data_IF_748649643839
#
_entry.id   IF_748649643839
#
_cell.length_a   1.000
_cell.length_b   1.000
_cell.length_c   1.000
_cell.angle_alpha   90.00
_cell.angle_beta   90.00
_cell.angle_gamma   90.00
#
_symmetry.space_group_name_H-M   'P 1'
#
loop_
_entity.id
_entity.type
_entity.pdbx_description
1 polymer ?
#
# COMPACT_ATOMS: atom_id res chain seq x y z
N UNK A 1 -1.36 48.54 43.86
CA UNK A 1 -1.15 47.06 44.20
C UNK A 1 0.32 47.20 43.74
N UNK A 2 1.12 46.82 45.29
CA UNK A 2 2.41 46.80 45.08
C UNK A 2 3.11 45.73 43.82
N UNK A 3 3.97 45.89 43.43
CA UNK A 3 4.70 44.88 42.17
C UNK A 3 4.84 43.61 42.72
N UNK A 4 5.27 43.89 44.22
CA UNK A 4 5.55 42.54 44.71
C UNK A 4 4.22 41.68 45.23
N UNK A 5 3.00 42.16 45.06
CA UNK A 5 1.87 41.79 45.63
C UNK A 5 1.54 41.03 44.17
N UNK A 6 1.55 41.36 43.15
CA UNK A 6 1.51 41.55 41.62
C UNK A 6 2.10 40.22 41.06
N UNK A 7 3.32 40.06 41.63
CA UNK A 7 4.53 39.05 41.28
C UNK A 7 4.02 37.74 42.27
N UNK A 8 3.37 38.10 43.39
CA UNK A 8 2.96 36.85 44.52
C UNK A 8 1.62 36.25 43.70
N UNK A 9 0.88 37.08 43.68
CA UNK A 9 -0.56 36.48 42.79
C UNK A 9 -0.54 35.72 41.51
N UNK A 10 0.62 36.24 40.49
CA UNK A 10 0.91 35.42 39.27
C UNK A 10 1.38 34.11 39.67
N UNK A 11 2.37 33.73 40.61
CA UNK A 11 3.23 32.68 41.27
C UNK A 11 2.05 32.43 41.76
N UNK A 12 0.87 32.25 42.44
CA UNK A 12 0.04 31.13 42.87
C UNK A 12 -0.94 30.71 42.05
N UNK A 13 -1.53 31.55 40.90
CA UNK A 13 -2.28 31.60 39.75
C UNK A 13 -1.10 30.76 39.35
N UNK A 14 0.06 30.93 38.32
CA UNK A 14 1.01 29.90 37.67
C UNK A 14 1.19 28.44 38.78
N UNK A 15 1.10 27.75 39.89
CA UNK A 15 1.10 26.92 40.62
C UNK A 15 0.19 26.29 40.33
N UNK A 16 -0.90 27.00 40.95
CA UNK A 16 -2.65 26.32 41.11
C UNK A 16 -2.60 26.08 39.32
N UNK A 17 -2.74 26.24 38.19
CA UNK A 17 -3.01 26.03 36.34
C UNK A 17 -1.97 25.22 36.28
N UNK A 18 -0.61 24.87 36.86
CA UNK A 18 0.44 23.49 36.51
C UNK A 18 0.21 22.89 37.94
N UNK A 19 -0.69 22.89 38.89
CA UNK A 19 -0.79 21.74 39.16
C UNK A 19 -2.52 21.18 39.13
N UNK A 20 -3.42 21.89 38.29
CA UNK A 20 -4.58 21.55 37.88
C UNK A 20 -4.57 21.02 36.13
N UNK A 21 -3.02 20.98 35.28
CA UNK A 21 -2.57 20.91 34.32
C UNK A 21 -2.09 19.14 34.79
N UNK A 22 -1.41 19.12 35.82
CA UNK A 22 -0.71 17.94 36.39
C UNK A 22 -1.51 16.81 36.81
N UNK A 23 -2.87 17.33 37.24
CA UNK A 23 -3.54 16.44 37.77
C UNK A 23 -4.96 16.08 36.57
N UNK A 24 -4.77 16.39 35.30
CA UNK A 24 -4.95 16.38 34.01
C UNK A 24 -3.80 15.20 33.74
N UNK A 25 -3.25 14.30 34.48
CA UNK A 25 -3.21 13.34 34.27
C UNK A 25 -3.32 13.01 32.98
N UNK A 26 -2.82 12.10 31.74
CA UNK A 26 -3.29 11.34 30.89
C UNK A 26 -4.60 10.18 31.94
N UNK A 27 -5.71 10.60 31.97
CA UNK A 27 -5.96 9.00 32.55
C UNK A 27 -6.14 8.23 31.22
N UNK A 28 -4.71 7.38 31.84
CA UNK A 28 -5.35 5.99 31.31
C UNK A 28 -6.29 5.18 31.11
N UNK A 29 -6.85 5.62 29.97
CA UNK A 29 -8.24 4.57 29.92
C UNK A 29 -8.30 3.52 29.87
N UNK A 30 -8.51 3.17 31.64
CA UNK A 30 -8.00 1.78 31.75
C UNK A 30 -8.70 0.82 31.19
N UNK A 31 -8.07 -0.35 30.18
CA UNK A 31 -8.41 -1.18 29.39
C UNK A 31 -9.60 -2.24 30.15
N UNK A 32 -10.68 -2.33 29.68
CA UNK A 32 -11.45 -3.16 29.97
C UNK A 32 -11.42 -5.01 29.99
N UNK A 33 -11.29 -4.68 28.66
CA UNK A 33 -11.19 -6.05 27.87
C UNK A 33 -9.65 -6.32 27.56
N UNK A 34 -9.13 -7.71 27.42
CA UNK A 34 -7.31 -7.79 27.02
C UNK A 34 -7.75 -8.82 25.62
N UNK A 35 -7.00 -9.10 24.74
CA UNK A 35 -7.03 -10.06 23.64
C UNK A 35 -5.72 -10.89 24.47
N UNK A 36 -6.35 -12.17 24.44
CA UNK A 36 -5.12 -13.45 24.97
C UNK A 36 -4.66 -13.81 23.73
N UNK A 37 -3.50 -13.16 23.53
CA UNK A 37 -2.91 -14.27 22.57
C UNK A 37 -1.96 -15.62 22.50
N UNK A 38 -1.91 -16.10 23.48
CA UNK A 38 -0.98 -17.04 24.02
C UNK A 38 -2.26 -18.16 23.39
N UNK A 39 -3.63 -17.60 23.53
CA UNK A 39 -4.61 -18.80 23.14
C UNK A 39 -5.23 -18.82 21.61
N UNK A 40 -5.10 -17.37 21.25
CA UNK A 40 -5.71 -16.75 20.01
C UNK A 40 -5.31 -17.63 18.76
N UNK A 41 -6.02 -17.80 17.91
CA UNK A 41 -4.93 -18.88 16.28
C UNK A 41 -6.33 -18.70 15.33
N UNK A 42 -5.34 -18.46 14.18
CA UNK A 42 -5.60 -18.51 12.76
C UNK A 42 -6.07 -19.82 12.49
N UNK A 43 -7.07 -20.58 11.53
CA UNK A 43 -7.02 -21.88 10.45
C UNK A 43 -7.25 -20.99 9.25
N UNK A 44 -6.37 -21.83 8.37
CA UNK A 44 -6.58 -21.58 6.99
C UNK A 44 -7.45 -22.79 6.99
N UNK A 45 -8.61 -22.75 6.35
CA UNK A 45 -9.45 -23.84 6.13
C UNK A 45 -9.23 -24.14 4.77
N UNK A 46 -8.91 -23.80 3.58
CA UNK A 46 -8.06 -24.58 2.31
C UNK A 46 -7.00 -25.56 2.83
N UNK A 47 -6.27 -25.00 3.19
CA UNK A 47 -4.94 -25.37 3.35
C UNK A 47 -4.71 -26.73 4.60
N UNK A 48 -6.21 -26.44 5.62
CA UNK A 48 -6.11 -27.46 6.90
C UNK A 48 -5.11 -26.66 8.21
N UNK A 49 -4.11 -25.35 8.04
CA UNK A 49 -2.96 -25.71 8.80
C UNK A 49 -3.87 -24.37 9.70
N UNK A 50 -2.93 -24.31 11.04
CA UNK A 50 -3.12 -23.64 11.83
C UNK A 50 -2.19 -22.91 12.42
N UNK A 51 -2.09 -21.13 12.75
CA UNK A 51 -1.06 -20.70 12.87
C UNK A 51 -1.54 -19.84 14.35
N UNK A 52 -0.57 -19.90 15.18
CA UNK A 52 -0.67 -19.23 16.48
C UNK A 52 -1.19 -17.44 16.08
N UNK A 53 -1.42 -16.88 17.06
CA UNK A 53 -1.66 -15.19 16.69
C UNK A 53 -0.30 -14.52 16.18
N UNK A 54 0.44 -14.89 16.80
CA UNK A 54 2.25 -14.45 16.58
C UNK A 54 2.24 -14.48 15.21
N UNK A 55 2.39 -15.77 15.13
CA UNK A 55 2.84 -16.08 13.51
C UNK A 55 2.04 -15.54 12.43
N UNK A 56 0.49 -15.36 12.64
CA UNK A 56 -0.30 -14.91 11.75
C UNK A 56 -0.12 -13.65 11.63
N UNK A 57 0.50 -13.27 12.47
CA UNK A 57 0.65 -11.30 12.25
C UNK A 57 1.45 -10.85 11.47
N UNK A 58 1.61 -10.10 10.60
CA UNK A 58 2.36 -9.56 9.46
C UNK A 58 2.22 -10.83 8.29
N UNK A 59 1.92 -11.84 8.44
CA UNK A 59 1.95 -12.64 6.96
C UNK A 59 0.99 -11.96 6.07
N UNK A 60 1.63 -13.11 4.99
CA UNK A 60 1.03 -13.16 3.39
C UNK A 60 -0.21 -14.20 3.83
N UNK A 61 -1.28 -14.13 3.20
CA UNK A 61 -2.64 -14.63 2.76
C UNK A 61 -3.12 -14.97 1.23
N UNK A 62 -3.50 -16.04 0.68
CA UNK A 62 -3.72 -16.06 -0.65
C UNK A 62 -5.04 -15.29 -0.84
N UNK A 63 -5.42 -14.62 -2.06
CA UNK A 63 -6.71 -14.34 -2.07
C UNK A 63 -7.65 -15.55 -2.40
N UNK A 64 -9.15 -15.14 -1.89
CA UNK A 64 -9.82 -16.59 -1.51
C UNK A 64 -9.79 -17.38 -0.91
N UNK A 65 -8.71 -17.64 0.43
CA UNK A 65 -8.36 -18.49 1.03
C UNK A 65 -9.37 -18.61 2.06
N UNK A 66 -10.06 -18.86 2.54
CA UNK A 66 -11.06 -18.62 3.68
C UNK A 66 -10.01 -18.63 4.74
N UNK A 67 -10.56 -18.43 5.99
CA UNK A 67 -10.00 -17.91 6.94
C UNK A 67 -11.15 -18.42 8.08
N UNK A 68 -9.94 -18.52 9.25
CA UNK A 68 -11.01 -18.59 10.70
C UNK A 68 -10.42 -18.47 11.71
N UNK A 69 -10.81 -16.98 12.38
CA UNK A 69 -9.91 -16.42 13.39
C UNK A 69 -10.91 -17.03 14.95
N UNK A 70 -10.19 -17.68 15.49
CA UNK A 70 -10.23 -17.81 16.87
C UNK A 70 -9.81 -17.04 17.67
N UNK A 71 -10.48 -15.62 18.42
CA UNK A 71 -10.13 -14.80 19.05
C UNK A 71 -10.81 -15.27 20.69
N UNK A 72 -9.65 -14.97 21.44
CA UNK A 72 -9.74 -15.37 22.88
C UNK A 72 -10.03 -13.65 23.73
N UNK A 73 -10.76 -13.43 24.74
CA UNK A 73 -10.27 -11.97 24.99
C UNK A 73 -10.97 -12.60 26.52
N UNK A 74 -10.00 -11.58 27.67
CA UNK A 74 -10.50 -11.63 28.70
C UNK A 74 -10.60 -10.17 29.47
N UNK A 75 -11.74 -9.80 30.37
CA UNK A 75 -11.62 -9.15 31.47
C UNK A 75 -10.62 -8.51 32.26
N UNK A 76 -10.03 -7.30 32.38
CA UNK A 76 -9.29 -6.87 33.12
C UNK A 76 -9.23 -6.85 34.59
N UNK A 77 -11.15 -6.93 35.25
CA UNK A 77 -10.75 -6.20 36.24
C UNK A 77 -11.45 -4.52 36.61
N UNK A 78 -10.94 -3.91 35.21
CA UNK A 78 -11.45 -2.51 35.68
C UNK A 78 -13.12 -2.32 35.16
N UNK A 79 -13.59 -1.59 35.91
CA UNK A 79 -14.94 -0.85 36.39
C UNK A 79 -15.40 -1.04 34.48
N UNK A 80 -16.77 -1.91 33.96
CA UNK A 80 -17.05 -1.64 33.06
C UNK A 80 -18.69 -0.99 33.48
N UNK A 81 -19.08 0.11 32.23
CA UNK A 81 -20.16 1.03 32.09
C UNK A 81 -21.68 0.41 31.06
N UNK A 82 -22.72 0.09 31.47
CA UNK A 82 -23.70 -0.82 31.14
C UNK A 82 -23.83 -0.02 29.64
N UNK A 83 -23.23 0.96 29.36
CA UNK A 83 -23.53 1.68 28.15
C UNK A 83 -22.48 1.54 27.54
N UNK A 84 -21.17 0.45 27.52
CA UNK A 84 -19.91 -0.34 27.03
C UNK A 84 -20.95 -1.09 25.60
N UNK A 85 -20.00 -1.44 24.49
CA UNK A 85 -19.98 -2.27 23.48
C UNK A 85 -18.96 -2.64 22.83
N UNK A 86 -18.93 -3.84 22.10
CA UNK A 86 -17.63 -4.05 21.74
C UNK A 86 -18.37 -4.19 20.25
N UNK A 87 -17.60 -4.07 19.76
CA UNK A 87 -17.51 -3.66 18.17
C UNK A 87 -16.31 -4.80 17.32
N UNK A 88 -17.04 -5.90 16.83
CA UNK A 88 -16.28 -6.78 16.23
C UNK A 88 -16.06 -6.20 14.41
N UNK A 89 -15.00 -6.30 13.76
CA UNK A 89 -14.33 -5.28 12.77
C UNK A 89 -13.60 -5.39 11.97
N UNK A 90 -14.12 -5.86 10.71
CA UNK A 90 -12.94 -6.46 9.74
C UNK A 90 -13.34 -5.87 8.11
N UNK A 91 -12.51 -6.40 7.27
CA UNK A 91 -12.35 -6.40 5.82
C UNK A 91 -11.93 -6.94 4.83
N UNK A 92 -12.02 -8.58 5.46
CA UNK A 92 -12.86 -10.14 4.47
C UNK A 92 -13.95 -9.76 4.23
N UNK A 93 -13.59 -10.61 2.75
CA UNK A 93 -15.26 -10.47 2.06
C UNK A 93 -16.14 -11.74 2.79
N UNK A 94 -17.42 -11.26 2.61
CA UNK A 94 -18.37 -12.23 3.29
C UNK A 94 -18.00 -13.03 5.10
N UNK A 95 -17.92 -11.75 5.57
CA UNK A 95 -17.54 -11.93 6.84
C UNK A 95 -18.67 -12.72 7.62
N UNK A 96 -18.28 -13.66 8.86
CA UNK A 96 -19.35 -14.06 9.61
C UNK A 96 -18.63 -14.21 10.89
N UNK A 97 -19.16 -13.39 11.60
CA UNK A 97 -18.71 -13.58 13.33
C UNK A 97 -19.89 -14.23 13.79
N UNK A 98 -19.50 -15.35 14.71
CA UNK A 98 -19.82 -15.65 15.94
C UNK A 98 -19.39 -15.73 17.56
N UNK A 99 -20.51 -15.07 18.39
CA UNK A 99 -19.89 -15.10 19.78
C UNK A 99 -21.43 -15.43 20.56
N UNK A 100 -20.81 -16.53 21.28
CA UNK A 100 -21.90 -16.78 21.78
C UNK A 100 -22.21 -18.06 20.55
N UNK A 101 -23.84 -18.05 20.54
CA UNK A 101 -24.22 -18.93 19.97
C UNK A 101 -25.14 -18.11 18.94
N UNK A 102 -24.39 -16.51 18.54
CA UNK A 102 -25.41 -15.90 18.03
C UNK A 102 -24.58 -15.62 16.86
N UNK A 103 -24.75 -15.84 15.34
CA UNK A 103 -23.87 -15.62 14.40
C UNK A 103 -24.52 -14.23 13.68
N UNK A 104 -23.34 -13.61 13.17
CA UNK A 104 -23.80 -12.60 12.21
C UNK A 104 -22.80 -11.96 11.15
N UNK A 105 -23.72 -11.24 10.78
CA UNK A 105 -23.21 -11.25 9.12
C UNK A 105 -22.74 -9.93 8.49
N UNK A 106 -21.66 -9.73 8.36
CA UNK A 106 -21.21 -8.26 8.38
C UNK A 106 -19.70 -7.91 8.83
N UNK A 107 -19.40 -6.78 8.18
CA UNK A 107 -18.29 -6.11 8.37
C UNK A 107 -17.91 -5.77 9.61
N UNK A 108 -19.19 -5.28 9.95
CA UNK A 108 -18.95 -4.60 11.39
C UNK A 108 -20.41 -4.95 12.18
N UNK A 109 -19.78 -5.10 13.55
CA UNK A 109 -20.76 -5.90 14.26
C UNK A 109 -20.65 -5.75 15.91
N UNK A 110 -21.89 -4.58 16.47
CA UNK A 110 -22.20 -4.68 18.01
C UNK A 110 -22.18 -5.77 18.83
N UNK A 111 -21.61 -6.21 19.82
CA UNK A 111 -21.78 -7.03 20.69
C UNK A 111 -21.34 -7.14 22.37
N UNK A 112 -21.73 -8.11 23.46
CA UNK A 112 -21.41 -7.70 24.57
C UNK A 112 -22.11 -6.14 25.07
N UNK A 113 -22.83 -6.08 24.76
CA UNK A 113 -24.30 -5.40 25.12
C UNK A 113 -24.69 -5.26 26.76
N UNK A 114 -24.83 -4.40 27.73
CA UNK A 114 -25.70 -4.24 28.91
C UNK A 114 -24.96 -5.38 29.77
N UNK A 115 -25.46 -4.71 30.90
CA UNK A 115 -24.90 -4.70 32.59
C UNK A 115 -24.94 -6.48 32.11
N UNK A 116 -25.99 -7.53 32.01
CA UNK A 116 -25.79 -9.20 31.95
C UNK A 116 -24.68 -9.52 31.59
N UNK A 117 -24.64 -9.06 29.74
CA UNK A 117 -23.42 -9.59 29.57
C UNK A 117 -22.09 -8.87 29.89
N UNK A 118 -21.90 -7.78 30.16
CA UNK A 118 -20.60 -7.04 31.04
C UNK A 118 -20.63 -8.23 32.45
N UNK A 119 -21.23 -8.44 33.18
CA UNK A 119 -21.08 -9.66 34.54
C UNK A 119 -20.59 -10.91 33.77
N UNK A 120 -21.63 -11.56 32.80
CA UNK A 120 -20.84 -12.62 32.21
C UNK A 120 -19.47 -13.02 32.16
N UNK A 121 -19.11 -14.20 31.77
CA UNK A 121 -17.86 -14.29 30.97
C UNK A 121 -17.82 -14.03 29.70
N UNK A 122 -16.88 -13.77 28.88
CA UNK A 122 -16.95 -12.78 27.62
C UNK A 122 -16.90 -14.63 26.58
N UNK A 123 -17.45 -14.71 25.86
CA UNK A 123 -17.65 -15.82 25.00
C UNK A 123 -16.06 -16.02 24.18
N UNK A 124 -15.45 -16.73 23.35
CA UNK A 124 -15.32 -17.02 22.88
C UNK A 124 -15.52 -16.42 21.35
N UNK A 125 -14.78 -15.30 20.38
CA UNK A 125 -14.73 -14.97 19.24
C UNK A 125 -14.28 -15.95 18.05
N UNK A 126 -15.24 -15.90 17.19
CA UNK A 126 -15.26 -16.56 15.85
C UNK A 126 -15.14 -15.93 14.74
N UNK A 127 -14.50 -15.17 14.03
CA UNK A 127 -14.62 -14.94 12.81
C UNK A 127 -14.23 -15.96 11.42
N UNK A 128 -14.70 -16.11 10.57
CA UNK A 128 -14.92 -16.77 9.50
C UNK A 128 -14.83 -15.73 7.73
N UNK A 129 -14.04 -15.72 7.46
CA UNK A 129 -14.26 -14.89 5.83
C UNK A 129 -12.94 -15.31 5.44
N UNK A 130 -13.22 -14.90 3.70
CA UNK A 130 -12.76 -15.27 2.64
C UNK A 130 -11.62 -14.03 2.55
N UNK A 131 -10.10 -14.40 2.19
CA UNK A 131 -9.49 -13.34 1.92
C UNK A 131 -9.27 -12.33 0.51
N UNK A 132 -9.60 -11.44 0.61
CA UNK A 132 -9.82 -10.18 0.06
C UNK A 132 -9.00 -10.10 -1.48
N UNK A 133 -9.30 -9.58 -2.33
CA UNK A 133 -8.18 -9.56 -3.45
C UNK A 133 -7.38 -8.32 -3.26
N UNK A 134 -6.00 -8.80 -3.69
CA UNK A 134 -4.75 -7.91 -3.38
C UNK A 134 -4.98 -6.63 -4.20
N UNK A 135 -5.83 -5.69 -4.21
CA UNK A 135 -6.10 -4.75 -4.96
C UNK A 135 -6.15 -3.01 -3.85
N UNK A 136 -5.44 -2.52 -3.96
CA UNK A 136 -4.82 -0.99 -3.47
C UNK A 136 -5.28 -0.01 -4.49
N UNK A 137 -4.89 1.13 -3.63
CA UNK A 137 -5.03 2.32 -4.47
C UNK A 137 -3.21 2.90 -4.46
N UNK A 138 -3.13 2.84 -5.88
CA UNK A 138 -1.77 3.30 -6.11
C UNK A 138 -1.54 4.41 -6.56
N UNK A 139 0.04 4.84 -6.31
CA UNK A 139 0.46 6.03 -6.30
C UNK A 139 1.61 5.79 -8.01
N UNK A 140 1.65 6.84 -8.77
CA UNK A 140 2.29 6.65 -9.79
C UNK A 140 3.53 8.05 -9.87
N UNK A 141 4.77 7.87 -10.09
CA UNK A 141 5.60 8.91 -10.13
C UNK A 141 5.37 9.62 -10.68
N UNK A 142 5.05 11.11 -10.38
CA UNK A 142 4.62 12.28 -11.82
C UNK A 142 3.43 12.35 -11.86
N UNK A 143 2.46 11.08 -11.49
CA UNK A 143 1.04 11.42 -11.28
C UNK A 143 0.28 11.48 -9.88
N UNK A 144 0.66 11.97 -8.84
CA UNK A 144 0.61 11.55 -7.48
C UNK A 144 -1.01 12.35 -6.70
N UNK A 145 -1.13 13.49 -7.55
CA UNK A 145 -2.19 14.05 -7.71
C UNK A 145 -3.87 13.15 -7.69
N UNK A 146 -3.54 12.12 -8.89
CA UNK A 146 -4.41 11.10 -9.31
C UNK A 146 -4.22 9.82 -8.06
N UNK A 147 -5.19 10.39 -7.06
CA UNK A 147 -5.01 9.01 -5.80
C UNK A 147 -6.33 8.11 -5.94
N UNK A 148 -7.00 8.02 -7.22
CA UNK A 148 -8.08 7.18 -8.06
C UNK A 148 -7.89 5.76 -8.25
N UNK A 149 -6.26 5.87 -8.67
CA UNK A 149 -6.09 4.37 -9.78
C UNK A 149 -5.48 3.43 -8.78
N UNK A 150 -6.26 2.35 -8.92
CA UNK A 150 -6.64 0.71 -8.20
C UNK A 150 -5.20 -0.06 -8.89
N UNK A 151 -4.85 -0.58 -8.50
CA UNK A 151 -4.51 -2.23 -9.05
C UNK A 151 -3.48 -3.10 -8.02
N UNK A 152 -2.60 -3.81 -8.52
CA UNK A 152 -2.72 -5.29 -7.73
C UNK A 152 -1.19 -5.40 -6.92
N UNK A 153 -1.12 -5.22 -5.69
CA UNK A 153 -0.28 -5.22 -4.76
C UNK A 153 -0.73 -5.93 -3.12
N UNK A 154 -0.23 -6.12 -2.21
CA UNK A 154 -0.45 -6.63 -1.02
C UNK A 154 -1.31 -5.46 -0.18
N UNK A 155 -2.40 -6.21 -0.11
CA UNK A 155 -3.29 -5.45 0.51
C UNK A 155 -3.72 -5.70 2.22
N UNK A 156 -3.54 -4.76 2.94
CA UNK A 156 -3.77 -4.88 3.95
C UNK A 156 -5.11 -5.16 4.73
N UNK A 157 -5.24 -6.37 5.46
CA UNK A 157 -6.58 -7.06 5.86
C UNK A 157 -6.52 -7.06 7.70
N UNK A 158 -7.32 -7.00 8.11
CA UNK A 158 -7.65 -6.42 9.59
C UNK A 158 -8.56 -7.19 10.33
N UNK A 159 -8.56 -7.50 11.63
CA UNK A 159 -9.59 -7.88 12.48
C UNK A 159 -9.37 -7.12 13.70
N UNK A 160 -10.19 -6.37 13.80
CA UNK A 160 -10.13 -5.31 14.93
C UNK A 160 -11.16 -5.40 16.07
N UNK A 161 -10.72 -5.18 17.36
CA UNK A 161 -11.98 -5.07 18.62
C UNK A 161 -11.65 -4.34 19.20
N UNK A 162 -13.29 -3.45 19.19
CA UNK A 162 -13.29 -1.87 20.25
C UNK A 162 -14.04 -1.84 20.77
N UNK A 163 -14.01 -1.59 22.24
CA UNK A 163 -14.87 -1.08 23.18
C UNK A 163 -15.37 -0.16 22.92
N UNK A 164 -16.45 0.48 22.95
CA UNK A 164 -16.91 1.81 22.80
C UNK A 164 -18.90 1.93 23.27
N UNK A 165 -19.14 3.24 23.00
CA UNK A 165 -20.87 3.02 23.52
C UNK A 165 -21.65 3.34 22.05
N UNK A 166 -22.71 3.41 21.83
CA UNK A 166 -23.72 3.43 21.19
C UNK A 166 -24.76 3.94 21.32
N UNK A 167 -25.26 5.29 20.46
CA UNK A 167 -26.53 6.22 20.76
C UNK A 167 -27.64 5.05 19.98
N UNK A 168 -27.18 4.67 19.20
CA UNK A 168 -28.50 4.49 18.30
C UNK A 168 -28.86 2.62 18.33
N UNK A 169 -27.58 2.08 19.12
CA UNK A 169 -27.63 0.40 19.06
C UNK A 169 -27.10 -0.33 17.61
N UNK A 170 -26.69 0.54 17.09
CA UNK A 170 -26.34 0.24 15.90
C UNK A 170 -24.88 0.62 15.53
N UNK A 171 -24.34 1.80 15.36
CA UNK A 171 -22.89 2.01 15.49
C UNK A 171 -22.07 2.84 16.77
N UNK A 172 -21.30 2.80 16.69
CA UNK A 172 -20.10 2.92 17.59
C UNK A 172 -20.08 4.19 17.61
N UNK A 173 -20.58 5.00 18.67
CA UNK A 173 -20.36 6.65 18.64
C UNK A 173 -18.92 7.51 19.44
N UNK A 174 -18.61 6.43 20.44
CA UNK A 174 -17.44 7.01 20.59
C UNK A 174 -16.00 6.08 21.16
N UNK A 175 -15.47 5.91 20.99
CA UNK A 175 -13.98 4.97 21.44
C UNK A 175 -13.43 5.20 22.74
N UNK A 176 -13.68 4.17 23.19
CA UNK A 176 -12.71 3.75 24.75
C UNK A 176 -11.58 3.26 24.37
N UNK A 177 -11.66 1.96 23.54
CA UNK A 177 -10.09 0.76 24.07
C UNK A 177 -10.24 0.24 22.67
N UNK A 178 -9.13 0.40 22.20
CA UNK A 178 -9.30 -0.64 20.88
C UNK A 178 -8.49 -1.68 21.68
N UNK A 179 -8.31 -3.08 21.72
CA UNK A 179 -7.80 -4.29 22.04
C UNK A 179 -6.41 -4.53 20.48
N UNK A 180 -5.37 -4.12 21.89
CA UNK A 180 -4.09 -4.08 21.09
C UNK A 180 -3.57 -5.90 21.12
N UNK A 181 -2.16 -6.49 20.05
CA UNK A 181 -2.30 -6.09 19.06
C UNK A 181 -3.88 -6.25 18.22
N UNK A 182 -3.68 -5.60 17.21
CA UNK A 182 -5.04 -5.58 16.07
C UNK A 182 -4.19 -7.25 15.09
N UNK A 183 -5.64 -7.84 14.88
CA UNK A 183 -4.18 -9.44 13.98
C UNK A 183 -4.55 -8.70 12.35
N UNK A 184 -3.56 -8.01 12.08
CA UNK A 184 -3.21 -7.74 10.63
C UNK A 184 -2.67 -8.55 9.67
N UNK A 185 -2.63 -8.90 8.95
CA UNK A 185 -2.18 -9.38 7.87
C UNK A 185 -2.39 -8.81 6.44
N UNK A 186 -1.73 -9.88 5.50
CA UNK A 186 -1.59 -9.00 4.07
C UNK A 186 -2.53 -10.32 3.04
N UNK A 187 -3.41 -9.87 2.25
CA UNK A 187 -3.87 -10.34 0.93
C UNK A 187 -2.99 -10.15 -0.21
N UNK A 188 -3.09 -11.42 -0.78
CA UNK A 188 -1.67 -11.62 -1.86
C UNK A 188 -2.13 -12.47 -2.83
N UNK A 189 -1.41 -13.23 -3.72
CA UNK A 189 -1.90 -13.59 -5.15
C UNK A 189 -0.68 -14.34 -5.29
N UNK A 190 -0.58 -15.45 -6.10
CA UNK A 190 0.73 -16.35 -6.57
C UNK A 190 1.51 -15.72 -7.61
N UNK A 191 0.96 -15.00 -8.67
CA UNK A 191 1.76 -13.75 -9.60
C UNK A 191 1.69 -12.68 -8.85
N UNK A 192 1.77 -12.29 -8.03
CA UNK A 192 2.43 -11.06 -6.94
C UNK A 192 3.75 -11.87 -6.42
N UNK A 193 3.38 -12.64 -5.61
CA UNK A 193 4.89 -13.64 -5.52
C UNK A 193 6.06 -13.92 -5.85
N UNK A 194 5.14 -14.70 -7.31
CA UNK A 194 6.44 -14.91 -7.96
C UNK A 194 6.85 -13.73 -8.59
N UNK A 195 6.06 -12.46 -8.83
CA UNK A 195 7.01 -11.26 -9.57
C UNK A 195 7.77 -10.70 -8.39
N UNK A 196 7.18 -10.71 -7.30
CA UNK A 196 8.44 -10.15 -6.07
C UNK A 196 9.73 -11.15 -6.19
N UNK A 197 9.65 -12.63 -5.89
CA UNK A 197 10.79 -13.43 -6.45
C UNK A 197 11.57 -13.28 -7.83
N UNK A 198 11.02 -12.89 -8.89
CA UNK A 198 12.27 -12.64 -9.94
C UNK A 198 12.43 -11.37 -10.12
N UNK A 199 11.74 -10.37 -9.26
CA UNK A 199 12.49 -8.84 -8.85
C UNK A 199 13.97 -8.86 -8.16
N UNK A 200 13.14 -9.50 -6.56
CA UNK A 200 15.00 -9.69 -6.00
C UNK A 200 16.11 -10.22 -6.52
N UNK A 201 15.15 -11.32 -7.53
CA UNK A 201 16.47 -12.35 -7.89
C UNK A 201 17.44 -11.86 -8.78
N UNK A 202 16.57 -11.03 -9.72
CA UNK A 202 16.81 -10.22 -10.90
C UNK A 202 17.95 -8.97 -10.53
N UNK A 203 17.30 -8.06 -9.13
CA UNK A 203 18.20 -7.14 -8.55
C UNK A 203 19.13 -7.77 -8.24
N UNK A 204 19.50 -8.92 -7.08
CA UNK A 204 20.62 -9.38 -7.32
C UNK A 204 21.81 -9.38 -7.92
N UNK A 205 21.48 -10.49 -8.69
CA UNK A 205 22.17 -11.13 -9.82
C UNK A 205 22.91 -9.38 -10.59
N UNK A 206 21.85 -8.43 -10.85
CA UNK A 206 22.72 -7.23 -11.39
C UNK A 206 23.68 -6.60 -10.51
N UNK A 207 22.90 -6.61 -9.28
CA UNK A 207 24.14 -5.88 -8.49
C UNK A 207 24.98 -6.79 -8.18
N UNK A 208 25.64 -8.15 -7.81
CA UNK A 208 26.77 -8.64 -8.22
C UNK A 208 27.62 -8.43 -9.14
N UNK A 209 26.97 -8.14 -10.52
CA UNK A 209 27.57 -7.11 -11.25
C UNK A 209 28.08 -5.76 -11.25
N UNK A 210 27.18 -5.13 -11.28
CA UNK A 210 27.47 -3.65 -11.71
C UNK A 210 27.51 -2.69 -9.93
N UNK A 211 27.20 -3.23 -9.30
CA UNK A 211 27.21 -2.81 -7.05
C UNK A 211 25.85 -2.24 -6.99
N UNK A 212 25.07 -1.53 -5.89
CA UNK A 212 23.99 -1.32 -5.90
C UNK A 212 23.63 0.06 -6.15
N UNK A 213 22.43 0.00 -6.55
CA UNK A 213 22.05 1.39 -7.65
C UNK A 213 20.71 1.93 -6.89
N UNK A 214 20.42 2.98 -6.87
CA UNK A 214 18.96 3.82 -6.18
C UNK A 214 18.00 3.24 -7.15
N UNK A 215 18.06 2.61 -8.94
CA UNK A 215 16.82 2.15 -9.33
C UNK A 215 16.85 0.89 -8.85
N UNK A 216 17.37 0.14 -8.10
CA UNK A 216 16.90 -1.06 -7.83
C UNK A 216 15.68 -0.77 -6.49
N UNK A 217 15.75 0.40 -5.72
CA UNK A 217 14.78 0.78 -4.80
C UNK A 217 13.49 1.28 -5.34
N UNK A 218 13.59 1.95 -6.91
CA UNK A 218 12.42 2.28 -7.33
C UNK A 218 11.80 1.38 -8.21
N UNK A 219 12.38 0.22 -8.83
CA UNK A 219 11.73 -1.14 -8.92
C UNK A 219 11.12 -1.54 -7.45
N UNK A 220 11.62 -1.86 -6.53
CA UNK A 220 10.74 -2.42 -5.27
C UNK A 220 9.66 -1.89 -4.51
N UNK A 221 9.38 -0.27 -5.07
CA UNK A 221 8.66 0.78 -4.64
C UNK A 221 7.82 0.27 -5.98
N UNK A 222 8.08 0.60 -6.77
CA UNK A 222 6.92 0.21 -8.08
C UNK A 222 5.89 -1.30 -7.51
N UNK A 223 6.98 -2.25 -6.99
CA UNK A 223 5.97 -3.48 -6.78
C UNK A 223 5.03 -3.12 -5.55
N UNK A 224 5.69 -2.86 -4.73
CA UNK A 224 5.14 -2.11 -3.32
C UNK A 224 3.99 -1.20 -3.50
N UNK A 225 3.83 -0.55 -4.43
CA UNK A 225 3.00 0.80 -4.76
C UNK A 225 2.13 0.14 -5.51
N UNK A 226 2.04 -1.53 -5.91
CA UNK A 226 1.00 -2.11 -6.74
C UNK A 226 1.03 -2.80 -7.95
N UNK A 227 2.23 -2.01 -8.56
CA UNK A 227 2.79 -2.96 -9.95
C UNK A 227 3.71 -3.64 -10.01
N UNK A 228 3.42 -4.92 -9.28
CA UNK A 228 4.54 -5.97 -9.38
C UNK A 228 5.03 -6.47 -11.03
N UNK A 229 4.06 -6.85 -11.82
CA UNK A 229 4.57 -6.69 -13.04
C UNK A 229 5.21 -5.72 -13.80
N UNK A 230 4.86 -5.00 -13.91
CA UNK A 230 6.03 -4.16 -14.66
C UNK A 230 7.11 -3.63 -13.82
N UNK A 231 7.31 -3.99 -12.21
CA UNK A 231 8.39 -3.79 -11.25
C UNK A 231 8.77 -5.26 -11.75
N UNK A 232 8.53 -6.32 -12.76
CA UNK A 232 8.78 -7.50 -12.64
C UNK A 232 10.34 -7.64 -14.06
N UNK A 233 9.33 -6.78 -14.78
CA UNK A 233 9.69 -6.50 -16.31
C UNK A 233 10.95 -5.47 -16.72
N UNK A 234 10.68 -4.64 -15.53
CA UNK A 234 12.10 -3.46 -15.11
C UNK A 234 13.21 -4.20 -15.17
N UNK A 235 13.02 -4.90 -13.71
CA UNK A 235 14.03 -5.92 -13.30
C UNK A 235 14.85 -6.78 -13.69
N UNK A 236 14.09 -7.39 -14.89
CA UNK A 236 14.22 -8.06 -16.01
C UNK A 236 15.48 -7.07 -16.96
N UNK A 237 14.97 -6.35 -17.42
CA UNK A 237 15.72 -5.07 -18.50
C UNK A 237 16.91 -4.59 -17.61
N UNK A 238 17.00 -4.38 -16.30
CA UNK A 238 17.90 -3.82 -15.31
C UNK A 238 19.25 -4.84 -15.20
N UNK A 239 18.68 -6.28 -14.78
CA UNK A 239 19.48 -7.59 -15.16
C UNK A 239 20.34 -7.60 -16.74
N UNK A 240 19.43 -7.70 -17.87
CA UNK A 240 20.12 -8.35 -18.81
C UNK A 240 21.01 -6.84 -19.41
N UNK A 241 20.68 -5.53 -19.03
CA UNK A 241 21.56 -4.52 -19.18
C UNK A 241 22.89 -4.68 -18.47
N UNK A 242 22.58 -4.86 -17.02
CA UNK A 242 23.84 -5.33 -16.35
C UNK A 242 25.10 -6.32 -16.68
N UNK A 243 24.53 -7.34 -17.24
CA UNK A 243 25.63 -8.20 -17.92
C UNK A 243 26.25 -7.10 -18.84
N UNK A 244 25.81 -6.70 -20.12
CA UNK A 244 26.40 -6.11 -21.34
C UNK A 244 27.48 -4.80 -20.65
N UNK A 245 27.30 -4.48 -20.01
CA UNK A 245 27.78 -2.91 -19.16
C UNK A 245 29.49 -3.50 -18.38
N UNK A 246 30.71 -3.64 -19.03
CA UNK A 246 31.33 -4.20 -18.25
C UNK A 246 32.08 -2.99 -16.94
N UNK A 247 31.32 -1.44 -17.00
CA UNK A 247 31.08 -0.80 -15.67
C UNK A 247 29.96 0.67 -16.24
N UNK A 248 28.82 0.48 -15.63
CA UNK A 248 28.10 1.85 -15.17
C UNK A 248 27.88 2.53 -14.21
N UNK A 249 27.29 3.99 -14.66
CA UNK A 249 26.59 4.37 -13.50
C UNK A 249 25.40 5.48 -14.81
N UNK A 250 25.71 5.85 -15.66
CA UNK A 250 24.69 6.93 -16.46
C UNK A 250 24.13 6.23 -17.38
N UNK A 251 24.43 5.50 -18.09
CA UNK A 251 23.80 5.11 -19.51
C UNK A 251 22.41 3.92 -18.93
N UNK A 252 23.00 2.79 -18.24
CA UNK A 252 21.79 1.88 -17.67
C UNK A 252 20.52 3.15 -17.02
N UNK A 253 20.71 3.95 -16.24
CA UNK A 253 19.98 5.17 -16.04
C UNK A 253 18.97 5.76 -16.77
N UNK A 254 19.68 6.03 -17.85
CA UNK A 254 19.13 7.03 -19.10
C UNK A 254 17.88 5.77 -20.00
N UNK A 255 18.43 4.52 -20.29
CA UNK A 255 17.71 3.76 -20.66
C UNK A 255 16.83 3.19 -19.85
N UNK A 256 16.80 2.73 -18.43
CA UNK A 256 15.62 2.00 -17.90
C UNK A 256 15.24 3.66 -17.45
N UNK A 257 15.18 4.55 -17.04
CA UNK A 257 14.29 5.74 -16.90
C UNK A 257 13.28 5.75 -18.02
N UNK A 258 14.15 6.07 -19.38
CA UNK A 258 13.02 5.74 -20.55
C UNK A 258 12.39 4.76 -20.90
N UNK A 259 12.92 3.62 -20.15
CA UNK A 259 11.24 2.60 -19.93
C UNK A 259 10.60 2.49 -19.22
N UNK A 260 11.19 3.18 -18.02
CA UNK A 260 9.95 3.18 -16.70
C UNK A 260 9.14 4.73 -17.44
N UNK A 261 9.81 5.53 -17.76
CA UNK A 261 8.66 6.39 -18.64
C UNK A 261 7.98 5.65 -19.55
N UNK A 262 7.93 5.07 -20.66
CA UNK A 262 7.53 4.22 -21.84
C UNK A 262 6.13 3.60 -20.87
N UNK A 263 6.71 2.48 -19.83
CA UNK A 263 5.59 1.86 -18.64
C UNK A 263 4.86 2.15 -18.18
N UNK A 264 5.00 3.56 -17.50
CA UNK A 264 4.22 4.47 -16.69
C UNK A 264 3.07 5.07 -17.84
N UNK A 265 3.36 5.60 -19.25
CA UNK A 265 2.82 6.24 -19.79
C UNK A 265 1.67 5.18 -21.14
N UNK A 266 2.29 3.72 -21.36
CA UNK A 266 1.93 3.09 -21.27
C UNK A 266 0.63 2.08 -20.47
N UNK A 267 1.02 1.86 -19.03
CA UNK A 267 0.26 1.27 -18.13
C UNK A 267 -1.43 2.32 -17.55
N UNK A 268 -1.02 3.97 -18.42
CA UNK A 268 -2.34 4.57 -18.33
C UNK A 268 -2.33 4.65 -19.19
N UNK A 269 -2.34 4.90 -20.30
CA UNK A 269 -3.18 3.93 -21.69
C UNK A 269 -4.08 2.77 -21.35
N UNK A 270 -3.66 2.04 -21.13
CA UNK A 270 -3.76 0.56 -20.69
C UNK A 270 -5.44 0.79 -19.57
N UNK A 271 -5.11 1.18 -18.62
CA UNK A 271 -6.06 1.31 -17.68
C UNK A 271 -7.44 2.39 -17.95
N UNK A 272 -6.90 3.65 -19.06
CA UNK A 272 -7.91 4.74 -19.73
C UNK A 272 -8.88 3.57 -20.39
N UNK A 273 -8.11 2.73 -21.67
CA UNK A 273 -8.69 2.13 -22.22
C UNK A 273 -10.00 1.14 -21.74
N UNK A 274 -9.37 0.04 -21.04
CA UNK A 274 -9.64 -1.34 -20.12
C UNK A 274 -11.19 -0.87 -19.78
N UNK A 275 -11.36 0.52 -18.69
CA UNK A 275 -12.61 0.67 -18.37
C UNK A 275 -13.34 1.14 -18.83
N UNK A 276 -13.95 1.06 -20.08
CA UNK A 276 -14.81 1.31 -20.87
C UNK A 276 -15.78 2.56 -21.02
N UNK A 277 -15.02 3.39 -20.15
CA UNK A 277 -15.66 4.87 -19.22
C UNK A 277 -15.87 6.14 -20.73
N UNK A 278 -16.57 5.75 -21.40
CA UNK A 278 -16.82 7.08 -22.64
C UNK A 278 -17.70 8.01 -22.28
N UNK A 279 -17.62 8.36 -20.90
CA UNK A 279 -18.90 9.75 -20.11
C UNK A 279 -18.16 10.27 -19.80
N UNK A 280 -17.74 11.71 -19.94
CA UNK A 280 -17.30 13.15 -19.48
C UNK A 280 -16.18 13.02 -19.14
N UNK A 281 -15.57 13.11 -19.79
CA UNK A 281 -13.87 13.08 -19.57
C UNK A 281 -13.36 13.99 -20.86
N UNK A 282 -12.76 15.25 -20.36
CA UNK A 282 -12.14 16.29 -21.88
C UNK A 282 -11.09 15.65 -22.53
N UNK A 283 -11.58 15.20 -23.90
CA UNK A 283 -10.65 14.71 -24.80
C UNK A 283 -9.62 15.69 -25.12
N UNK A 284 -9.86 17.29 -24.86
CA UNK A 284 -8.88 17.69 -25.17
C UNK A 284 -7.24 17.65 -24.34
N UNK A 285 -7.60 17.33 -22.75
CA UNK A 285 -6.82 17.34 -21.92
C UNK A 285 -5.51 16.46 -22.07
N UNK A 286 -6.45 14.62 -23.08
CA UNK A 286 -5.83 13.66 -22.72
C UNK A 286 -4.85 14.16 -24.09
N UNK A 287 -5.48 14.32 -24.59
CA UNK A 287 -4.57 14.39 -26.61
C UNK A 287 -3.42 15.71 -26.00
N UNK A 288 -3.32 16.57 -24.97
CA UNK A 288 -2.70 17.29 -24.76
C UNK A 288 -1.43 16.86 -23.74
N UNK A 289 -1.50 16.10 -23.01
CA UNK A 289 -0.90 15.33 -21.72
C UNK A 289 0.12 13.64 -22.74
N UNK A 290 -1.12 13.20 -23.81
CA UNK A 290 -0.46 12.78 -24.75
C UNK A 290 0.86 13.29 -25.90
N UNK A 291 0.20 14.55 -26.27
CA UNK A 291 1.31 15.27 -26.87
C UNK A 291 2.47 16.03 -25.81
N UNK A 292 2.17 16.09 -24.41
CA UNK A 292 3.60 16.47 -23.97
C UNK A 292 4.23 15.54 -23.14
N UNK A 293 3.67 13.98 -23.15
CA UNK A 293 4.51 13.00 -22.79
C UNK A 293 5.24 12.52 -24.11
N UNK A 294 4.46 12.93 -25.15
CA UNK A 294 5.25 12.29 -26.53
C UNK A 294 6.76 13.64 -27.00
N UNK A 295 6.10 14.85 -26.47
CA UNK A 295 7.46 15.74 -25.95
C UNK A 295 8.34 15.88 -25.54
N UNK A 296 8.03 15.04 -24.69
CA UNK A 296 9.36 14.52 -23.12
C UNK A 296 10.44 13.36 -23.73
N UNK A 297 9.45 12.45 -24.48
CA UNK A 297 9.80 11.68 -25.22
C UNK A 297 10.88 11.94 -25.77
N UNK A 298 10.14 12.79 -27.08
CA UNK A 298 11.24 13.56 -28.09
C UNK A 298 12.79 14.06 -27.38
N UNK A 299 12.35 15.10 -26.25
CA UNK A 299 13.23 16.10 -25.24
C UNK A 299 14.04 14.81 -25.10
N UNK A 300 14.19 13.48 -24.43
CA UNK A 300 14.76 12.33 -23.57
C UNK A 300 15.71 11.87 -25.25
N UNK A 301 14.38 11.20 -26.35
CA UNK A 301 15.15 10.85 -27.36
C UNK A 301 16.45 12.07 -27.93
N UNK A 302 16.46 13.32 -27.71
CA UNK A 302 17.42 14.24 -28.18
C UNK A 302 18.62 14.00 -27.44
N UNK A 303 18.40 14.00 -25.75
CA UNK A 303 19.18 13.47 -25.12
C UNK A 303 20.20 12.26 -25.38
N UNK A 304 19.87 11.73 -25.96
CA UNK A 304 20.40 10.21 -25.85
C UNK A 304 21.05 10.49 -27.59
N UNK A 305 20.64 11.36 -28.42
CA UNK A 305 21.14 11.93 -29.77
C UNK A 305 22.22 12.13 -29.16
N UNK A 306 22.26 12.94 -28.17
CA UNK A 306 23.59 14.00 -27.64
C UNK A 306 24.44 13.39 -27.15
N UNK A 307 24.11 12.36 -26.11
CA UNK A 307 25.20 11.54 -25.74
C UNK A 307 25.35 9.81 -26.83
N UNK A 308 25.11 9.89 -27.58
CA UNK A 308 25.16 8.82 -28.31
C UNK A 308 26.16 9.42 -29.69
N UNK A 309 26.36 10.88 -30.29
CA UNK A 309 26.98 11.88 -31.14
C UNK A 309 28.34 11.74 -30.21
N UNK A 310 28.37 11.80 -28.86
CA UNK A 310 29.29 12.22 -27.96
C UNK A 310 29.87 10.92 -27.59
N UNK A 311 29.60 9.90 -27.56
CA UNK A 311 30.12 8.45 -27.72
C UNK A 311 30.35 8.31 -28.52
N UNK A 312 30.54 7.84 -29.75
CA UNK A 312 30.42 7.96 -31.51
C UNK A 312 31.73 8.61 -31.69
N UNK A 313 31.75 9.67 -30.83
CA UNK A 313 33.11 10.13 -31.00
C UNK A 313 34.57 10.18 -29.92
N UNK A 314 34.16 9.31 -29.00
CA UNK A 314 35.09 8.61 -28.44
C UNK A 314 36.33 7.95 -29.10
N UNK A 315 37.46 8.19 -28.58
CA UNK A 315 38.37 6.90 -29.10
C UNK A 315 38.20 5.35 -28.91
N UNK A 316 37.57 5.48 -27.85
CA UNK A 316 37.34 4.08 -26.87
C UNK A 316 35.86 3.14 -27.75
N UNK A 317 36.37 2.43 -28.18
CA UNK A 317 35.90 1.31 -29.28
C UNK A 317 34.36 1.02 -28.41
N UNK A 318 34.35 0.90 -27.13
CA UNK A 318 33.27 0.06 -25.97
C UNK A 318 32.49 1.50 -26.16
N UNK A 319 32.77 2.57 -25.86
CA UNK A 319 31.65 4.08 -26.53
C UNK A 319 30.95 4.04 -27.87
N UNK A 320 31.80 3.85 -28.77
CA UNK A 320 31.13 3.50 -29.91
C UNK A 320 30.12 2.35 -30.29
N UNK A 321 30.50 1.23 -29.30
CA UNK A 321 29.49 0.32 -29.58
C UNK A 321 28.39 0.35 -28.67
N UNK A 322 28.50 1.29 -27.45
CA UNK A 322 27.18 1.82 -27.06
C UNK A 322 27.01 3.19 -27.96
N UNK A 323 27.32 3.60 -28.55
CA UNK A 323 27.06 4.85 -29.08
C UNK A 323 25.44 3.98 -30.63
N UNK A 324 26.30 3.03 -30.94
CA UNK A 324 25.49 2.32 -32.17
C UNK A 324 24.14 1.26 -31.52
N UNK A 325 24.33 1.30 -30.05
CA UNK A 325 22.86 0.65 -29.43
C UNK A 325 22.27 1.95 -28.87
N UNK A 326 22.39 3.10 -28.29
CA UNK A 326 21.58 3.90 -28.42
C UNK A 326 21.08 4.78 -29.44
N UNK A 327 21.68 4.45 -30.38
CA UNK A 327 20.91 4.79 -32.30
C UNK A 327 19.83 3.56 -32.06
N UNK A 328 19.87 2.40 -31.79
CA UNK A 328 18.77 1.94 -31.74
C UNK A 328 18.00 1.42 -31.05
N UNK A 329 18.21 2.09 -29.50
CA UNK A 329 17.17 2.62 -28.92
C UNK A 329 16.44 3.76 -29.32
N UNK A 330 17.18 4.79 -29.77
CA UNK A 330 16.33 5.80 -30.37
C UNK A 330 15.40 5.70 -31.39
N UNK A 331 15.74 4.93 -32.28
CA UNK A 331 14.97 4.61 -33.66
C UNK A 331 13.37 3.76 -32.62
N UNK A 332 13.63 2.90 -31.85
CA UNK A 332 12.66 1.97 -30.94
C UNK A 332 11.93 3.22 -30.25
N UNK A 333 12.22 4.10 -29.82
CA UNK A 333 11.84 5.10 -28.84
C UNK A 333 10.46 6.24 -30.07
N UNK A 334 11.37 6.67 -31.10
CA UNK A 334 10.78 7.31 -32.44
C UNK A 334 9.64 6.57 -32.15
N UNK A 335 9.76 5.31 -33.18
CA UNK A 335 8.73 4.81 -33.32
C UNK A 335 7.52 4.19 -31.78
N UNK A 336 7.91 4.40 -30.84
CA UNK A 336 6.70 4.23 -29.99
C UNK A 336 6.23 5.46 -29.19
N UNK A 337 6.91 6.73 -29.83
CA UNK A 337 6.55 7.78 -29.81
C UNK A 337 5.34 8.71 -31.09
N UNK A 338 5.82 7.79 -32.08
CA UNK A 338 4.99 7.72 -33.13
C UNK A 338 4.06 7.07 -33.15
N UNK A 339 4.05 5.96 -32.32
CA UNK A 339 2.61 4.94 -32.17
C UNK A 339 1.84 5.85 -31.33
N UNK A 340 2.67 6.57 -29.89
CA UNK A 340 1.70 7.07 -28.91
C UNK A 340 0.91 8.41 -29.85
N UNK A 341 1.70 9.15 -30.29
CA UNK A 341 1.08 10.54 -31.27
C UNK A 341 0.03 9.73 -32.30
N UNK A 342 0.13 8.31 -33.01
CA UNK A 342 -1.21 8.03 -33.46
C UNK A 342 -2.20 7.55 -33.00
N UNK A 343 -1.87 7.22 -31.55
CA UNK A 343 -3.24 6.84 -30.64
C UNK A 343 -4.04 8.10 -30.14
N UNK A 344 -2.79 9.45 -29.95
CA UNK A 344 -3.44 10.37 -29.75
C UNK A 344 -4.40 10.99 -30.72
N UNK A 345 -4.04 10.91 -31.99
CA UNK A 345 -4.33 11.37 -33.35
C UNK A 345 -5.44 10.70 -33.44
N UNK A 346 -5.69 9.10 -33.59
CA UNK A 346 -6.87 8.41 -33.43
C UNK A 346 -8.10 9.07 -31.82
N UNK A 347 -8.02 8.97 -31.16
CA UNK A 347 -8.41 9.57 -29.86
C UNK A 347 -9.43 10.79 -29.99
N UNK A 348 -8.40 12.12 -30.82
CA UNK A 348 -8.85 12.98 -31.26
C UNK A 348 -10.23 13.25 -32.44
N UNK A 349 -9.86 11.92 -32.92
CA UNK A 349 -11.41 11.99 -34.41
C UNK A 349 -10.97 12.56 -35.34
N UNK A 350 -11.25 12.38 -36.74
CA UNK A 350 -11.25 13.52 -37.81
C UNK A 350 -12.03 14.61 -37.37
N UNK A 351 -11.45 15.52 -37.19
CA UNK A 351 -12.02 16.83 -37.28
C UNK A 351 -13.80 17.20 -37.85
#
# INVERSE_FOLDING_TARGET
MSLKRLLCISFVVLAFTSLFLSVIGNAAVQDVLRLDEGTSYVLNLETGSKQTYTEFLNSKQFEGHKLEFNVYVRKTGNPILDDYVLELRTNLDNPEWKFGDTIYHGASVLVWKGKAEHEALVPKIILSGNVPAPIQIIREPGFEAYKEITGIGEKPVEVVLTVGTTRDGTTLDTFIQKLEPSMKFFATNEGIQDAKSKVESNLEEARDKIGGTNLEEDIRRLSEEGHPGWASLLSQHYKELSVMVEQPPLTLYVILSVLLGLIVGAAFIYVYVSRGAGKGVDVGQISTELNDTSGRLEEKSSAINALSTRFARSEDDEKRRVARELIKIRASLNEISNEIRTIADKIKGPR
#
